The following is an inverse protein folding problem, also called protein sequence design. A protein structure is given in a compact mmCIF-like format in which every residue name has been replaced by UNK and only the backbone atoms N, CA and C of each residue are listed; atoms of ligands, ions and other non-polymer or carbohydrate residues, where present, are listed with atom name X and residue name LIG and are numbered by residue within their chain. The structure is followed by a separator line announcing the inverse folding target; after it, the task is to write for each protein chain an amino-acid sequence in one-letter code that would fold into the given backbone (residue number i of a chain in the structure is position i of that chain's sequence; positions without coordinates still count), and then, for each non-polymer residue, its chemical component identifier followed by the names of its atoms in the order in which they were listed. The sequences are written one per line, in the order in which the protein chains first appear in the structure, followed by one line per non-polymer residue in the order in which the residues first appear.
data_IF_855779672039
#
_entry.id   IF_855779672039
#
_cell.length_a   1.000
_cell.length_b   1.000
_cell.length_c   1.000
_cell.angle_alpha   90.00
_cell.angle_beta   90.00
_cell.angle_gamma   90.00
#
_symmetry.space_group_name_H-M   'P 1'
#
loop_
_entity.id
_entity.type
_entity.pdbx_description
1 polymer ?
#
# COMPACT_ATOMS: atom_id res chain seq x y z
N UNK A 1 17.14 -30.20 -22.13
CA UNK A 1 16.44 -28.67 -21.33
C UNK A 1 17.19 -28.17 -19.83
N UNK A 2 18.28 -27.13 -20.30
CA UNK A 2 18.30 -26.58 -19.11
C UNK A 2 17.25 -25.98 -17.96
N UNK A 3 16.53 -26.27 -16.50
CA UNK A 3 16.11 -25.41 -16.16
C UNK A 3 16.34 -23.92 -15.87
N UNK A 4 16.37 -23.24 -15.48
CA UNK A 4 16.54 -21.65 -15.20
C UNK A 4 15.83 -21.99 -13.72
N UNK A 5 16.54 -22.45 -12.83
CA UNK A 5 16.04 -21.91 -11.96
C UNK A 5 16.86 -20.45 -11.65
N UNK A 6 15.85 -19.53 -11.66
CA UNK A 6 16.16 -18.41 -11.38
C UNK A 6 16.59 -17.92 -9.52
N UNK A 7 17.39 -18.02 -9.31
CA UNK A 7 17.90 -17.97 -7.77
C UNK A 7 16.75 -16.81 -7.56
N UNK A 8 15.74 -17.03 -6.73
CA UNK A 8 15.23 -15.76 -6.03
C UNK A 8 16.44 -15.52 -4.65
N UNK A 9 17.28 -14.83 -5.01
CA UNK A 9 17.60 -14.82 -3.67
C UNK A 9 16.41 -14.09 -2.42
N UNK A 10 16.85 -14.74 -1.55
CA UNK A 10 15.72 -14.74 -0.22
C UNK A 10 16.44 -12.91 -0.28
N UNK A 11 14.45 -12.42 -0.03
CA UNK A 11 15.18 -10.70 0.11
C UNK A 11 15.68 -11.08 1.36
N UNK A 12 16.77 -9.69 1.41
CA UNK A 12 17.45 -9.39 2.90
C UNK A 12 16.64 -8.24 4.07
N UNK A 13 15.70 -8.02 3.03
CA UNK A 13 14.61 -7.06 3.58
C UNK A 13 13.45 -7.31 4.48
N UNK A 14 13.25 -7.12 5.51
CA UNK A 14 11.97 -7.74 6.30
C UNK A 14 10.46 -7.08 6.08
N UNK A 15 9.79 -8.00 5.57
CA UNK A 15 8.33 -7.07 5.30
C UNK A 15 7.46 -7.66 6.03
N UNK A 16 6.96 -6.98 6.76
CA UNK A 16 6.00 -7.10 7.99
C UNK A 16 4.73 -6.78 8.12
N UNK A 17 3.60 -7.59 7.74
CA UNK A 17 2.12 -7.18 8.45
C UNK A 17 2.26 -6.93 9.77
N UNK A 18 1.70 -5.60 9.88
CA UNK A 18 1.44 -5.03 10.86
C UNK A 18 0.12 -5.47 11.69
N UNK A 19 -0.09 -5.49 12.90
CA UNK A 19 -0.61 -5.42 14.12
C UNK A 19 -1.75 -4.24 14.42
N UNK A 20 -2.87 -4.93 14.93
CA UNK A 20 -3.24 -3.40 16.28
C UNK A 20 -2.56 -3.27 17.04
N UNK A 21 -1.27 -3.48 17.57
CA UNK A 21 -0.43 -3.64 18.42
C UNK A 21 0.86 -2.88 17.94
N UNK A 22 0.77 -2.22 16.42
CA UNK A 22 1.74 -1.44 15.54
C UNK A 22 1.48 -0.15 15.27
N UNK A 23 0.13 0.09 15.84
CA UNK A 23 -0.61 1.74 15.90
C UNK A 23 0.14 2.45 15.76
N UNK A 24 0.82 2.74 16.83
CA UNK A 24 1.94 4.02 17.31
C UNK A 24 3.04 4.03 15.11
N UNK A 25 3.24 3.39 15.22
CA UNK A 25 4.49 3.08 14.20
C UNK A 25 3.94 2.81 12.73
N UNK A 26 2.49 2.63 12.81
CA UNK A 26 1.53 2.95 11.36
C UNK A 26 1.33 4.50 11.37
N UNK A 27 1.10 5.33 11.96
CA UNK A 27 1.07 6.57 12.38
C UNK A 27 2.18 7.08 12.08
N UNK A 28 3.31 7.09 12.87
CA UNK A 28 4.24 7.40 12.43
C UNK A 28 4.87 7.28 11.30
N UNK A 29 4.87 6.22 10.93
CA UNK A 29 5.30 5.93 9.03
C UNK A 29 4.27 6.74 8.24
N UNK A 30 3.69 6.79 8.33
CA UNK A 30 2.23 7.46 7.86
C UNK A 30 2.69 8.76 7.42
N UNK A 31 2.67 9.30 8.72
CA UNK A 31 3.30 10.97 8.29
C UNK A 31 4.76 11.37 7.33
N UNK A 32 5.15 10.15 8.06
CA UNK A 32 6.65 10.14 7.06
C UNK A 32 6.17 10.10 5.30
N UNK A 33 5.82 9.35 5.36
CA UNK A 33 5.29 8.55 3.67
C UNK A 33 4.37 10.11 3.35
N UNK A 34 3.55 10.87 3.75
CA UNK A 34 2.82 11.83 3.50
C UNK A 34 3.45 13.21 3.30
N UNK A 35 4.26 12.94 4.06
CA UNK A 35 5.50 14.39 4.13
C UNK A 35 6.01 14.24 2.81
N UNK A 36 6.47 13.06 2.37
CA UNK A 36 7.46 12.73 0.96
C UNK A 36 6.11 12.87 -0.04
N UNK A 37 5.35 12.26 -0.26
CA UNK A 37 4.64 12.14 -1.20
C UNK A 37 3.68 13.80 -1.08
N UNK A 38 3.75 14.80 -0.68
CA UNK A 38 3.61 15.93 -0.65
C UNK A 38 4.28 17.18 -0.55
N UNK A 39 5.75 16.52 -0.69
CA UNK A 39 6.92 17.61 -0.44
C UNK A 39 6.62 18.53 0.57
N UNK A 40 5.91 18.61 1.98
CA UNK A 40 5.88 19.37 3.08
C UNK A 40 7.52 19.01 3.74
N UNK A 41 7.92 20.61 4.46
CA UNK A 41 9.05 20.47 5.18
C UNK A 41 8.44 19.79 7.01
N UNK A 42 9.09 19.54 7.46
CA UNK A 42 9.33 19.16 9.09
C UNK A 42 7.97 20.18 9.87
N UNK A 43 8.20 21.65 9.78
CA UNK A 43 7.70 22.04 10.38
C UNK A 43 5.87 22.31 10.16
N UNK A 44 5.48 21.82 9.21
CA UNK A 44 3.98 21.79 8.73
C UNK A 44 3.75 20.94 9.74
N UNK A 45 2.14 21.45 10.24
CA UNK A 45 1.06 20.49 11.11
C UNK A 45 0.73 19.39 10.83
N UNK A 46 1.01 18.96 11.11
CA UNK A 46 0.42 16.95 10.46
C UNK A 46 -0.44 16.60 11.74
N UNK A 47 -0.67 17.20 12.83
CA UNK A 47 -1.32 16.75 14.22
C UNK A 47 -2.99 16.22 13.54
N UNK A 48 -3.75 17.04 12.93
CA UNK A 48 -5.37 16.43 12.66
C UNK A 48 -5.24 15.69 11.96
N UNK A 49 -4.51 15.40 10.90
CA UNK A 49 -3.87 13.90 10.07
C UNK A 49 -3.57 12.52 10.88
N UNK A 50 -2.34 12.78 12.10
CA UNK A 50 -2.40 11.63 13.02
C UNK A 50 -2.93 11.38 13.52
N UNK A 51 -4.00 12.49 14.21
CA UNK A 51 -5.21 12.08 14.91
C UNK A 51 -6.13 11.30 14.32
N UNK A 52 -6.41 11.42 12.85
CA UNK A 52 -7.70 10.94 12.29
C UNK A 52 -7.10 9.34 11.62
N UNK A 53 -5.86 9.40 11.33
CA UNK A 53 -4.58 8.21 11.18
C UNK A 53 -5.24 7.36 11.78
N UNK A 54 -4.99 7.51 13.60
CA UNK A 54 -4.83 7.05 14.46
C UNK A 54 -6.05 5.89 14.55
N UNK A 55 -7.24 6.88 14.80
CA UNK A 55 -9.00 6.36 14.58
C UNK A 55 -8.96 5.50 13.96
N UNK A 56 -8.56 5.66 12.43
CA UNK A 56 -8.78 5.21 11.07
C UNK A 56 -7.79 3.42 11.51
N UNK A 57 -6.61 3.42 11.69
CA UNK A 57 -5.98 2.33 11.80
C UNK A 57 -6.71 1.38 13.04
N UNK A 58 -6.95 1.85 14.51
CA UNK A 58 -7.77 1.27 15.26
C UNK A 58 -9.15 0.69 15.15
N UNK A 59 -9.69 1.36 14.29
CA UNK A 59 -11.33 0.76 13.81
C UNK A 59 -10.74 -0.11 12.71
N UNK A 60 -9.75 0.43 11.46
CA UNK A 60 -9.61 -1.09 10.19
C UNK A 60 -9.05 -1.86 10.42
N UNK A 61 -7.75 -2.09 11.32
CA UNK A 61 -7.66 -3.25 11.52
C UNK A 61 -7.61 -4.33 12.34
N UNK A 62 -8.99 -3.44 13.52
CA UNK A 62 -9.57 -4.50 14.10
C UNK A 62 -10.90 -4.92 13.39
N UNK A 63 -11.44 -4.29 12.22
CA UNK A 63 -12.83 -4.97 11.28
C UNK A 63 -12.18 -5.69 10.52
N UNK A 64 -10.69 -5.72 10.37
CA UNK A 64 -9.59 -6.29 8.83
C UNK A 64 -10.24 -5.53 7.77
N UNK A 65 -10.83 -4.45 7.47
CA UNK A 65 -10.47 -3.13 6.14
C UNK A 65 -9.71 -2.67 6.06
N UNK A 66 -8.71 -2.56 6.65
CA UNK A 66 -6.75 -2.24 6.35
C UNK A 66 -6.12 -3.08 6.51
N UNK A 67 -4.80 -3.39 5.33
CA UNK A 67 -3.78 -4.72 5.82
C UNK A 67 -3.03 -4.09 5.53
N UNK A 68 -1.49 -3.35 6.22
CA UNK A 68 -0.76 -2.71 5.91
C UNK A 68 0.58 -3.35 5.84
N UNK A 69 1.57 -3.22 5.17
CA UNK A 69 3.17 -4.06 4.95
C UNK A 69 4.01 -2.49 5.65
N UNK A 70 5.13 -2.76 6.63
CA UNK A 70 6.20 -2.40 7.10
C UNK A 70 7.33 -2.94 6.57
N UNK A 71 8.31 -2.10 5.54
CA UNK A 71 9.66 -2.69 5.13
C UNK A 71 10.78 -2.00 6.02
N UNK A 72 11.24 -3.14 6.09
CA UNK A 72 12.83 -2.83 7.36
C UNK A 72 13.70 -3.52 6.93
N UNK A 73 15.03 -2.56 7.00
CA UNK A 73 16.48 -3.03 7.20
C UNK A 73 17.50 -2.79 8.24
N UNK A 74 17.21 -3.91 8.89
CA UNK A 74 17.92 -4.12 10.45
C UNK A 74 17.68 -3.23 10.39
N UNK A 75 16.02 -3.19 11.40
CA UNK A 75 15.35 -2.29 11.90
C UNK A 75 15.02 -1.13 11.27
N UNK A 76 15.74 -0.84 10.45
CA UNK A 76 15.66 0.89 9.15
C UNK A 76 14.48 0.96 9.01
N UNK A 77 13.22 1.60 9.17
CA UNK A 77 11.89 1.80 8.13
C UNK A 77 12.68 2.37 7.18
N UNK A 78 12.35 1.33 5.83
CA UNK A 78 12.61 1.54 4.38
C UNK A 78 11.54 1.90 3.52
N UNK A 79 10.73 1.33 3.83
CA UNK A 79 9.26 1.00 2.96
C UNK A 79 7.57 0.96 3.64
N UNK A 80 6.53 0.69 3.14
CA UNK A 80 5.43 0.41 3.43
C UNK A 80 4.59 0.43 2.46
N UNK A 81 3.28 0.35 2.64
CA UNK A 81 1.98 0.04 1.26
C UNK A 81 0.91 -0.60 2.47
N UNK A 82 0.17 -0.19 1.90
CA UNK A 82 -1.29 -0.39 2.52
C UNK A 82 -2.84 -0.58 1.48
N UNK A 83 -3.21 -1.34 1.98
CA UNK A 83 -4.88 -1.54 1.09
C UNK A 83 -5.90 -1.77 1.93
N UNK A 84 -7.36 -0.75 1.83
CA UNK A 84 -8.16 -0.71 2.13
C UNK A 84 -9.47 -1.59 1.68
N UNK A 85 -10.44 -1.88 2.18
CA UNK A 85 -11.31 -2.99 1.51
C UNK A 85 -12.60 -2.15 1.67
N UNK A 86 -13.31 -2.14 0.87
CA UNK A 86 -14.85 -1.54 0.69
C UNK A 86 -15.76 -2.43 -0.08
N UNK A 87 -16.72 -1.96 0.28
CA UNK A 87 -18.08 -2.63 -0.67
C UNK A 87 -18.92 -1.08 -1.02
N UNK A 88 -19.19 -1.34 -1.94
CA UNK A 88 -20.33 -0.29 -3.43
C UNK A 88 -21.40 -1.24 -3.77
N UNK A 89 -22.18 -0.56 -4.07
CA UNK A 89 -23.79 -1.63 -4.74
C UNK A 89 -22.50 -2.44 -5.81
N UNK A 90 -23.74 -3.93 -5.57
CA UNK A 90 -22.94 -4.96 -6.25
C UNK A 90 -23.24 -4.29 -7.73
N UNK A 91 -22.58 -4.84 -8.80
CA UNK A 91 -22.23 -5.06 -10.39
C UNK A 91 -22.58 -5.95 -10.92
N UNK A 92 -22.76 -6.23 -12.55
CA UNK A 92 -22.49 -7.47 -13.11
C UNK A 92 -21.27 -7.98 -13.28
N UNK A 93 -20.14 -7.05 -13.10
CA UNK A 93 -19.02 -7.16 -12.99
C UNK A 93 -18.08 -7.42 -11.98
N UNK A 94 -19.06 -7.34 -11.13
CA UNK A 94 -18.60 -7.16 -9.33
C UNK A 94 -19.83 -7.33 -8.64
N UNK A 95 -20.39 -8.56 -8.68
CA UNK A 95 -21.57 -9.17 -7.95
C UNK A 95 -21.50 -9.16 -5.91
N UNK A 96 -20.24 -8.90 -5.87
CA UNK A 96 -20.04 -8.74 -4.35
C UNK A 96 -20.22 -7.85 -3.98
N UNK A 97 -20.07 -6.87 -4.75
CA UNK A 97 -19.76 -4.78 -4.53
C UNK A 97 -18.17 -4.69 -3.77
N UNK A 98 -17.50 -5.78 -3.64
CA UNK A 98 -16.11 -6.11 -2.77
C UNK A 98 -15.14 -5.57 -3.43
N UNK A 99 -14.61 -4.27 -2.79
CA UNK A 99 -13.31 -3.44 -3.85
C UNK A 99 -12.00 -3.30 -2.65
N UNK A 100 -11.02 -3.21 -3.39
CA UNK A 100 -9.89 -2.90 -2.65
C UNK A 100 -8.98 -1.73 -3.10
N UNK A 101 -8.59 -0.48 -2.40
CA UNK A 101 -8.01 0.17 -2.59
C UNK A 101 -6.56 0.45 -2.38
N UNK A 102 -5.44 0.46 -2.70
CA UNK A 102 -3.98 0.53 -2.36
C UNK A 102 -3.97 2.07 -2.89
N UNK A 103 -3.00 2.06 -1.42
CA UNK A 103 -2.31 3.40 -0.85
C UNK A 103 -1.21 3.40 0.11
N UNK A 104 -0.65 4.13 0.21
CA UNK A 104 0.44 4.55 1.06
C UNK A 104 1.90 3.83 0.84
N UNK A 105 1.56 3.88 -0.53
CA UNK A 105 2.99 2.83 -1.24
C UNK A 105 4.16 4.13 -1.25
N UNK A 106 5.47 3.83 -0.20
CA UNK A 106 6.81 4.05 -0.20
C UNK A 106 8.11 3.75 -0.25
N UNK A 107 9.06 4.30 -1.15
CA UNK A 107 10.13 3.27 -1.03
C UNK A 107 11.56 4.92 -0.17
N UNK A 108 11.99 4.65 0.87
CA UNK A 108 12.77 5.17 0.90
C UNK A 108 13.63 5.49 -0.20
N UNK A 109 13.98 6.97 -0.64
CA UNK A 109 14.56 7.09 -1.72
C UNK A 109 16.18 6.45 -1.92
N UNK A 110 16.65 6.41 -1.09
CA UNK A 110 18.04 5.46 -0.90
C UNK A 110 17.88 4.12 -1.33
N UNK A 111 16.87 3.67 -1.07
CA UNK A 111 16.21 2.34 -1.37
C UNK A 111 15.87 1.87 -2.39
N UNK A 112 15.59 2.72 -3.63
CA UNK A 112 14.98 2.64 -4.57
C UNK A 112 15.78 1.43 -5.87
N UNK A 113 14.67 0.83 -6.50
CA UNK A 113 15.19 0.31 -7.68
C UNK A 113 15.56 -0.84 -7.16
N UNK A 114 15.23 -1.67 -6.16
CA UNK A 114 15.64 -2.77 -5.69
C UNK A 114 14.26 -3.94 -5.62
N UNK A 115 13.89 -3.35 -5.85
CA UNK A 115 12.65 -4.12 -5.74
C UNK A 115 11.09 -4.16 -4.73
N UNK A 116 11.31 -3.45 -3.64
CA UNK A 116 10.90 -3.33 -2.69
C UNK A 116 9.10 -3.00 -2.64
N UNK A 117 8.78 -1.78 -3.55
CA UNK A 117 7.89 -1.28 -3.80
C UNK A 117 7.07 -2.48 -4.61
N UNK A 118 7.67 -3.25 -5.33
CA UNK A 118 6.83 -4.33 -5.84
C UNK A 118 6.75 -5.85 -5.44
N UNK A 119 7.45 -6.26 -4.50
CA UNK A 119 7.18 -7.17 -3.93
C UNK A 119 5.55 -7.04 -2.58
N UNK A 120 6.14 -5.00 -2.30
CA UNK A 120 5.20 -4.50 -1.18
C UNK A 120 3.97 -4.70 -2.07
N UNK A 121 3.23 -4.26 -3.21
CA UNK A 121 2.08 -4.27 -4.04
C UNK A 121 1.86 -5.13 -4.46
N UNK A 122 2.62 -6.39 -4.67
CA UNK A 122 2.32 -8.21 -4.89
C UNK A 122 1.94 -8.44 -3.36
N UNK A 123 2.43 -8.37 -2.30
CA UNK A 123 1.88 -9.18 -0.98
C UNK A 123 0.30 -8.34 -0.85
N UNK A 124 -0.20 -6.91 -1.09
CA UNK A 124 -1.24 -6.43 -0.74
C UNK A 124 -2.31 -6.97 -2.01
N UNK A 125 -1.75 -7.41 -3.20
CA UNK A 125 -2.73 -7.94 -4.32
C UNK A 125 -3.05 -9.29 -3.64
N UNK A 126 -2.31 -10.03 -3.52
CA UNK A 126 -2.34 -11.24 -2.91
C UNK A 126 -3.07 -11.51 -1.56
N UNK A 127 -3.42 -10.23 -0.54
CA UNK A 127 -4.71 -10.05 0.50
C UNK A 127 -5.27 -10.26 0.01
N UNK A 128 -5.83 -9.40 -1.15
CA UNK A 128 -7.04 -8.53 -1.72
C UNK A 128 -7.54 -9.86 -2.40
N UNK A 129 -7.01 -10.51 -3.01
CA UNK A 129 -7.22 -11.86 -3.92
C UNK A 129 -8.17 -13.06 -3.06
N UNK A 130 -6.87 -13.28 -1.74
CA UNK A 130 -7.40 -14.20 -0.47
C UNK A 130 -8.69 -14.14 -0.28
N UNK A 131 -8.91 -12.33 -0.18
CA UNK A 131 -10.48 -12.54 0.58
C UNK A 131 -11.28 -12.61 -1.22
N UNK A 132 -11.07 -12.84 -1.75
CA UNK A 132 -11.79 -12.70 -3.09
C UNK A 132 -12.22 -11.71 -4.05
N UNK A 133 -11.64 -10.73 -3.98
CA UNK A 133 -11.72 -9.40 -4.18
C UNK A 133 -10.78 -9.15 -5.48
N UNK A 134 -11.39 -9.08 -6.76
CA UNK A 134 -10.95 -8.71 -7.83
C UNK A 134 -10.54 -7.29 -7.85
N UNK A 135 -11.61 -6.20 -7.58
CA UNK A 135 -11.64 -4.82 -8.65
C UNK A 135 -10.38 -3.96 -7.49
N UNK A 136 -9.56 -4.13 -7.85
CA UNK A 136 -8.25 -4.05 -7.20
C UNK A 136 -8.09 -2.02 -7.99
N UNK A 137 -8.07 -1.05 -7.46
CA UNK A 137 -7.38 0.16 -7.75
C UNK A 137 -6.18 1.27 -6.96
N UNK A 138 -5.60 2.31 -7.45
CA UNK A 138 -5.06 2.58 -6.69
C UNK A 138 -5.28 4.19 -7.67
N UNK A 139 -4.36 5.18 -6.86
CA UNK A 139 -4.28 6.38 -8.00
C UNK A 139 -2.82 6.70 -7.77
N UNK A 140 -2.38 6.23 -8.91
CA UNK A 140 -0.61 6.54 -9.87
C UNK A 140 -0.20 8.10 -9.42
N UNK A 141 1.27 8.34 -8.66
CA UNK A 141 1.68 9.27 -8.58
C UNK A 141 2.97 9.34 -10.61
N UNK A 142 3.08 10.37 -11.06
CA UNK A 142 3.59 10.35 -12.05
C UNK A 142 5.30 9.14 -11.65
N UNK A 143 5.65 9.22 -10.83
CA UNK A 143 7.15 8.55 -10.49
C UNK A 143 6.55 7.19 -10.38
N UNK A 144 5.70 6.75 -9.56
CA UNK A 144 4.66 5.22 -9.32
C UNK A 144 4.16 4.75 -10.66
N UNK A 145 3.84 5.45 -11.53
CA UNK A 145 2.99 5.24 -12.59
C UNK A 145 3.98 3.94 -13.47
N UNK A 146 4.96 3.67 -13.90
CA UNK A 146 5.67 2.82 -14.12
C UNK A 146 5.54 1.21 -13.59
N UNK A 147 5.80 1.31 -12.19
CA UNK A 147 5.87 0.44 -11.34
C UNK A 147 4.29 -0.74 -11.59
N UNK A 148 3.17 0.19 -11.66
CA UNK A 148 1.60 -0.24 -11.55
C UNK A 148 1.70 -0.74 -13.03
N UNK A 149 1.94 0.05 -13.72
CA UNK A 149 1.67 -0.44 -14.98
C UNK A 149 2.66 -1.81 -15.81
N UNK A 150 3.80 -1.76 -14.87
CA UNK A 150 4.53 -3.12 -14.96
C UNK A 150 4.32 -4.33 -14.26
N UNK A 151 3.05 -4.06 -13.25
CA UNK A 151 2.45 -5.17 -12.35
C UNK A 151 1.05 -5.94 -13.13
N UNK A 152 1.17 -4.70 -14.18
CA UNK A 152 -0.25 -5.03 -14.40
C UNK A 152 -1.85 -3.71 -14.18
N UNK A 153 -1.75 -2.79 -14.11
CA UNK A 153 -2.74 -1.80 -13.68
C UNK A 153 -2.40 -0.95 -15.10
N UNK A 154 -3.90 -0.98 -15.37
CA UNK A 154 -3.93 0.15 -16.57
C UNK A 154 -5.18 1.26 -16.23
N UNK A 155 -4.96 2.39 -16.57
CA UNK A 155 -5.49 4.07 -16.41
C UNK A 155 -6.97 3.73 -16.57
N UNK A 156 -7.78 3.86 -15.65
CA UNK A 156 -9.17 3.77 -15.65
C UNK A 156 -9.95 5.17 -16.51
N UNK A 157 -10.21 5.09 -17.41
CA UNK A 157 -11.30 5.79 -18.46
C UNK A 157 -11.93 6.50 -17.91
N UNK A 158 -13.08 6.24 -17.03
CA UNK A 158 -14.49 6.53 -17.12
C UNK A 158 -14.92 7.40 -15.75
N UNK A 159 -13.93 7.30 -14.72
CA UNK A 159 -14.11 7.83 -13.46
C UNK A 159 -13.79 8.98 -13.78
N UNK A 160 -14.94 9.99 -13.24
CA UNK A 160 -14.83 11.11 -12.30
C UNK A 160 -14.91 12.10 -11.24
N UNK A 161 -14.41 13.07 -11.10
CA UNK A 161 -14.08 13.54 -9.83
C UNK A 161 -14.63 14.82 -9.81
N UNK A 162 -15.53 15.19 -8.89
CA UNK A 162 -15.92 16.22 -8.67
C UNK A 162 -15.64 17.35 -7.77
N UNK A 163 -15.27 18.26 -8.22
CA UNK A 163 -14.16 19.38 -7.80
C UNK A 163 -15.28 21.16 -6.89
#
# INVERSE_FOLDING_TARGET
MKSKYINMKESIFKYRKATIEDIDELVRTRIIVLRAANKLSDDVDMSVVEKESKAYYKRALETGEHIAYLVYDNGLFIGAGGVTFYQVMPTYHNPSGKKAYIMNMYTNPQYRRRGIAFHTLDLLVKDAREQGISQIALEATDMGRPLYEKYGFVKMEDEMELK
#
